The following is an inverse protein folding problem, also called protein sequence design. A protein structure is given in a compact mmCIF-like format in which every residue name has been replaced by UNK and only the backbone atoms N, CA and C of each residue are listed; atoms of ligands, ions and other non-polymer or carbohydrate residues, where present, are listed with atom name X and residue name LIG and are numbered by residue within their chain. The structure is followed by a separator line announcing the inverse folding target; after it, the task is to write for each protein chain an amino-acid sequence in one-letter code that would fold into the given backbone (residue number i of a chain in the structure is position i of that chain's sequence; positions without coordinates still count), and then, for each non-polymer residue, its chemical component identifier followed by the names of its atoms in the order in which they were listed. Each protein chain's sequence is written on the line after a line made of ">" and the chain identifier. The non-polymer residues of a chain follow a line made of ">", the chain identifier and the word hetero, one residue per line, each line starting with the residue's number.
data_IF_180768013195
#
_entry.id   IF_180768013195
#
_cell.length_a   1.000
_cell.length_b   1.000
_cell.length_c   1.000
_cell.angle_alpha   90.00
_cell.angle_beta   90.00
_cell.angle_gamma   90.00
#
_symmetry.space_group_name_H-M   'P 1'
#
loop_
_entity.id
_entity.type
_entity.pdbx_description
1 polymer ?
#
# COMPACT_ATOMS: atom_id res chain seq x y z
N UNK A 1 -3.19 -1.24 -14.87
CA UNK A 1 -3.42 -2.76 -14.53
C UNK A 1 -4.18 -2.51 -12.99
N UNK A 2 -3.32 -2.04 -12.29
CA UNK A 2 -3.85 -1.94 -10.68
C UNK A 2 -5.29 -1.04 -11.09
N UNK A 3 -4.87 0.33 -10.77
CA UNK A 3 -6.61 1.19 -10.94
C UNK A 3 -7.24 0.21 -12.09
N UNK A 4 -7.00 0.10 -13.14
CA UNK A 4 -8.08 -0.82 -13.91
C UNK A 4 -8.75 -1.69 -12.97
N UNK A 5 -7.92 -2.75 -12.87
CA UNK A 5 -8.38 -3.73 -12.05
C UNK A 5 -9.60 -3.86 -10.81
N UNK A 6 -8.96 -2.26 -10.08
CA UNK A 6 -10.01 -2.23 -8.98
C UNK A 6 -10.96 -1.47 -9.76
N UNK A 7 -11.63 -0.87 -10.76
CA UNK A 7 -12.34 -0.23 -11.09
C UNK A 7 -13.17 -1.40 -11.69
N UNK A 8 -12.95 -2.59 -12.23
CA UNK A 8 -13.26 -3.77 -13.22
C UNK A 8 -14.40 -4.29 -11.76
N UNK A 9 -13.24 -3.94 -10.73
CA UNK A 9 -14.01 -4.69 -9.48
C UNK A 9 -15.20 -4.53 -8.47
N UNK A 10 -15.27 -2.58 -9.33
CA UNK A 10 -15.88 -2.25 -8.57
C UNK A 10 -15.89 -1.16 -7.33
N UNK A 11 -14.26 -1.18 -7.37
CA UNK A 11 -13.69 -0.83 -6.38
C UNK A 11 -13.26 1.04 -7.19
N UNK A 12 -12.89 1.13 -5.43
CA UNK A 12 -12.59 2.67 -6.24
C UNK A 12 -11.18 3.64 -5.12
N UNK A 13 -10.66 4.00 -5.85
CA UNK A 13 -8.97 5.26 -5.74
C UNK A 13 -9.79 6.01 -4.52
N UNK A 14 -9.35 6.01 -2.85
CA UNK A 14 -9.53 7.04 -2.18
C UNK A 14 -8.92 8.65 -2.87
N UNK A 15 -10.58 9.28 -2.63
CA UNK A 15 -10.00 11.11 -2.59
C UNK A 15 -9.23 11.23 -1.02
N UNK A 16 -8.03 11.81 -1.35
CA UNK A 16 -7.59 12.47 0.46
C UNK A 16 -8.34 13.70 0.71
N UNK A 17 -8.20 13.91 2.17
CA UNK A 17 -8.68 15.10 2.61
C UNK A 17 -7.27 15.74 2.01
N UNK A 18 -7.67 17.40 1.60
CA UNK A 18 -6.80 18.28 1.10
C UNK A 18 -5.16 18.19 2.72
N UNK A 19 -5.73 18.16 3.65
CA UNK A 19 -4.39 17.86 4.77
C UNK A 19 -3.49 16.78 4.80
N UNK A 20 -4.13 15.81 4.16
CA UNK A 20 -2.84 14.61 3.59
C UNK A 20 -2.49 14.88 2.76
N UNK A 21 -3.11 15.30 1.40
CA UNK A 21 -2.04 16.39 0.54
C UNK A 21 -0.86 17.17 0.75
N UNK A 22 -1.59 17.82 1.65
CA UNK A 22 -0.49 18.93 2.06
C UNK A 22 0.74 18.30 2.57
N UNK A 23 0.30 17.21 3.75
CA UNK A 23 1.47 16.85 4.69
C UNK A 23 2.51 15.72 3.63
N UNK A 24 1.89 15.00 2.42
CA UNK A 24 2.86 14.32 1.84
C UNK A 24 3.37 15.36 0.69
N UNK A 25 2.92 16.81 0.37
CA UNK A 25 3.67 18.02 -0.14
C UNK A 25 4.99 18.52 0.55
N UNK A 26 4.60 18.70 1.78
CA UNK A 26 5.60 18.82 2.76
C UNK A 26 7.09 17.92 3.02
N UNK A 27 6.87 16.66 3.35
CA UNK A 27 7.46 15.41 3.50
C UNK A 27 7.96 14.93 2.73
N UNK A 28 7.33 14.77 1.36
CA UNK A 28 7.91 14.07 0.42
C UNK A 28 8.76 14.86 -0.57
N UNK A 29 9.64 14.40 -1.34
CA UNK A 29 10.51 15.15 -2.31
C UNK A 29 9.88 15.94 -3.14
N UNK A 30 9.83 17.09 -4.13
CA UNK A 30 9.06 17.53 -5.04
C UNK A 30 8.85 16.81 -6.12
N UNK A 31 9.78 15.20 -6.69
CA UNK A 31 9.54 14.81 -7.57
C UNK A 31 8.43 13.97 -7.33
N UNK A 32 8.31 13.19 -5.93
CA UNK A 32 7.10 12.18 -5.44
C UNK A 32 5.76 13.04 -6.04
N UNK A 33 4.73 12.36 -6.15
CA UNK A 33 3.20 12.90 -6.98
C UNK A 33 2.35 12.90 -5.83
N UNK A 34 1.62 13.08 -5.03
CA UNK A 34 1.08 13.32 -3.66
C UNK A 34 -0.63 12.84 -4.20
N UNK A 35 -1.05 11.61 -5.27
CA UNK A 35 -2.17 11.87 -5.65
C UNK A 35 -2.39 10.56 -5.15
N UNK A 36 -3.81 9.74 -5.86
CA UNK A 36 -3.83 8.28 -5.92
C UNK A 36 -4.32 7.66 -6.98
N UNK A 37 -2.49 6.93 -7.44
CA UNK A 37 -1.53 6.13 -6.89
C UNK A 37 -0.87 7.59 -5.72
N UNK A 38 -0.07 7.07 -4.78
CA UNK A 38 0.91 8.52 -4.61
C UNK A 38 2.36 7.27 -4.99
N UNK A 39 2.67 8.44 -6.33
CA UNK A 39 3.80 7.99 -6.79
C UNK A 39 4.97 8.58 -6.13
N UNK A 40 6.08 7.71 -5.08
CA UNK A 40 6.94 8.00 -4.70
C UNK A 40 8.48 7.99 -5.44
N UNK A 41 8.59 7.46 -6.76
CA UNK A 41 9.35 7.38 -7.72
C UNK A 41 10.24 5.83 -7.53
N UNK A 42 11.15 5.39 -8.30
CA UNK A 42 11.91 4.56 -8.40
C UNK A 42 13.24 4.49 -7.41
N UNK A 43 13.06 5.83 -7.04
CA UNK A 43 14.38 6.44 -5.80
C UNK A 43 13.70 6.12 -4.23
N UNK A 44 12.45 5.65 -4.02
CA UNK A 44 11.93 5.69 -2.54
C UNK A 44 12.55 4.78 -1.65
N UNK A 45 12.93 5.67 -0.68
CA UNK A 45 13.40 5.17 0.60
C UNK A 45 12.12 4.48 1.24
N UNK A 46 12.66 3.54 2.66
CA UNK A 46 11.97 3.29 3.48
C UNK A 46 11.10 4.43 4.64
N UNK A 47 12.04 5.36 4.87
CA UNK A 47 11.53 6.72 5.30
C UNK A 47 10.38 7.21 4.26
N UNK A 48 10.30 7.62 2.96
CA UNK A 48 9.22 8.18 2.05
C UNK A 48 8.28 7.11 2.56
N UNK A 49 8.47 5.58 2.55
CA UNK A 49 7.15 5.29 2.54
C UNK A 49 6.69 5.02 3.68
N UNK A 50 7.18 5.05 5.17
CA UNK A 50 6.96 5.66 5.96
C UNK A 50 5.69 6.47 6.55
N UNK A 51 6.50 7.66 5.75
CA UNK A 51 5.56 9.25 5.80
C UNK A 51 4.61 8.31 5.12
N UNK A 52 4.52 8.42 3.71
CA UNK A 52 3.17 7.93 3.09
C UNK A 52 2.17 7.17 3.35
N UNK A 53 2.65 5.76 3.87
CA UNK A 53 2.01 5.03 4.28
C UNK A 53 1.47 5.56 5.54
N UNK A 54 1.92 5.98 6.66
CA UNK A 54 1.05 6.95 7.78
C UNK A 54 -0.36 8.00 7.19
N UNK A 55 0.79 9.14 6.69
CA UNK A 55 -0.53 10.08 5.92
C UNK A 55 -1.99 9.33 5.22
N UNK A 56 -1.43 8.19 4.54
CA UNK A 56 -2.83 7.33 3.83
C UNK A 56 -3.61 6.51 4.89
N UNK A 57 -2.66 5.95 5.75
CA UNK A 57 -3.75 5.31 6.82
C UNK A 57 -4.18 6.38 8.13
N UNK A 58 -4.16 7.45 8.47
CA UNK A 58 -4.74 8.65 8.94
C UNK A 58 -5.42 9.45 8.16
N UNK A 59 -5.79 8.96 6.79
CA UNK A 59 -6.82 9.96 5.98
C UNK A 59 -8.28 8.86 6.25
N UNK A 60 -9.17 9.78 6.82
CA UNK A 60 -10.43 9.25 6.78
C UNK A 60 -11.20 8.30 5.66
N UNK A 61 -10.98 9.15 4.26
CA UNK A 61 -11.48 8.30 3.30
C UNK A 61 -10.62 7.08 2.53
N UNK A 62 -9.49 6.60 3.73
CA UNK A 62 -8.94 5.39 2.99
C UNK A 62 -9.25 4.11 3.82
N UNK A 63 -9.76 3.41 3.13
CA UNK A 63 -10.20 2.26 3.99
C UNK A 63 -9.16 1.15 3.67
N UNK A 64 -8.47 0.64 3.20
CA UNK A 64 -7.23 0.02 2.88
C UNK A 64 -6.21 0.64 2.29
N UNK A 65 -5.11 -0.05 2.11
CA UNK A 65 -3.80 0.27 1.67
C UNK A 65 -3.36 -0.12 0.64
N UNK A 66 -2.57 -0.23 -0.35
CA UNK A 66 -1.62 -1.01 -1.24
C UNK A 66 -0.69 -1.07 -1.71
N UNK A 67 0.47 -1.19 -0.65
CA UNK A 67 2.06 -0.90 -1.32
C UNK A 67 2.57 -1.44 -2.63
N UNK A 68 2.89 -1.28 -3.51
CA UNK A 68 3.55 -1.86 -4.53
C UNK A 68 4.76 -1.70 -4.36
N UNK A 69 5.57 -2.95 -4.30
CA UNK A 69 7.00 -2.78 -4.43
C UNK A 69 7.59 -3.35 -5.91
N UNK A 70 8.51 -2.45 -6.07
CA UNK A 70 9.84 -3.17 -7.17
C UNK A 70 11.23 -3.18 -6.02
N UNK A 71 11.48 -4.21 -5.40
CA UNK A 71 12.40 -4.32 -4.85
C UNK A 71 13.68 -4.18 -5.41
N UNK A 72 15.02 -3.22 -5.20
CA UNK A 72 16.02 -2.77 -6.26
C UNK A 72 16.97 -3.13 -5.40
N UNK A 73 17.93 -3.17 -5.80
CA UNK A 73 19.76 -3.17 -4.97
C UNK A 73 19.55 -1.33 -4.78
N UNK A 74 19.53 -1.06 -3.66
CA UNK A 74 19.24 0.29 -3.27
C UNK A 74 18.26 1.63 -3.98
N UNK A 75 17.80 2.27 -3.28
CA UNK A 75 17.87 3.04 -2.19
C UNK A 75 16.76 2.39 -1.22
N UNK A 76 15.75 1.33 -1.81
CA UNK A 76 14.64 0.72 -0.51
C UNK A 76 15.56 -0.19 0.32
N UNK A 77 15.92 0.15 1.59
CA UNK A 77 16.30 -0.92 2.58
C UNK A 77 15.24 -1.86 3.06
N UNK A 78 16.32 -2.78 3.73
CA UNK A 78 15.12 -3.62 4.38
C UNK A 78 14.50 -3.15 5.45
N UNK A 79 14.95 -2.26 6.01
CA UNK A 79 13.78 -1.38 6.82
C UNK A 79 12.18 -1.60 6.29
N UNK A 80 11.90 -1.33 5.33
CA UNK A 80 10.44 -1.09 4.80
C UNK A 80 9.95 -2.72 5.34
N UNK A 81 10.75 -3.63 5.47
CA UNK A 81 9.42 -4.69 6.24
C UNK A 81 8.93 -4.49 7.71
N UNK A 82 9.71 -3.85 8.39
CA UNK A 82 9.66 -3.22 9.59
C UNK A 82 8.50 -2.26 9.38
N UNK A 83 8.68 -1.35 8.83
CA UNK A 83 7.77 0.03 8.29
C UNK A 83 6.18 -0.45 7.99
N UNK A 84 6.30 -1.34 7.15
CA UNK A 84 4.43 -2.10 6.89
C UNK A 84 4.29 -2.94 7.87
N UNK A 85 4.93 -3.81 9.17
CA UNK A 85 4.83 -4.74 9.94
C UNK A 85 4.03 -3.59 10.88
N UNK A 86 5.14 -1.86 10.83
CA UNK A 86 4.58 -1.59 12.09
C UNK A 86 3.20 -0.43 11.59
N UNK A 87 3.03 -0.67 10.54
CA UNK A 87 1.58 0.36 9.78
C UNK A 87 0.40 -0.70 9.80
N UNK A 88 0.66 -2.01 10.49
CA UNK A 88 -1.01 -2.72 10.82
C UNK A 88 -1.43 -2.40 12.23
N UNK A 89 -0.83 -1.71 12.86
CA UNK A 89 -1.67 -0.93 14.23
C UNK A 89 -2.26 0.04 14.14
N UNK A 90 -2.39 0.80 12.65
CA UNK A 90 -3.74 1.54 12.26
C UNK A 90 -4.60 1.15 12.24
N UNK A 91 -5.05 -0.48 11.92
CA UNK A 91 -6.12 -1.21 12.20
C UNK A 91 -6.75 -0.93 10.88
N UNK A 92 -6.21 -0.23 10.01
CA UNK A 92 -6.72 -0.65 8.53
C UNK A 92 -5.81 -1.82 7.65
N UNK A 93 -6.80 -2.22 6.73
CA UNK A 93 -5.83 -3.47 5.60
C UNK A 93 -4.77 -3.20 5.24
N UNK A 94 -3.64 -4.06 4.99
CA UNK A 94 -2.52 -3.80 3.92
C UNK A 94 -2.28 -4.79 3.30
N UNK A 95 -2.31 -4.49 1.63
CA UNK A 95 -2.64 -5.57 1.07
C UNK A 95 -1.04 -5.38 0.03
N UNK A 96 -0.06 -5.97 -0.20
CA UNK A 96 0.83 -5.77 -0.95
C UNK A 96 1.20 -6.34 -2.36
N UNK A 97 1.69 -5.58 -3.17
CA UNK A 97 1.92 -6.42 -4.03
C UNK A 97 3.62 -5.99 -4.49
N UNK A 98 4.02 -7.09 -4.90
CA UNK A 98 6.00 -7.17 -5.23
C UNK A 98 6.16 -8.01 -6.33
N UNK A 99 6.34 -7.43 -7.03
CA UNK A 99 6.74 -8.30 -8.31
C UNK A 99 8.38 -8.29 -8.32
N UNK A 100 8.99 -9.00 -8.99
CA UNK A 100 10.00 -9.45 -9.33
C UNK A 100 10.94 -10.92 -9.30
N UNK A 101 12.32 -10.66 -9.17
CA UNK A 101 13.27 -11.86 -8.79
C UNK A 101 13.50 -12.33 -7.21
N UNK A 102 13.98 -13.25 -7.42
CA UNK A 102 14.32 -13.89 -6.00
C UNK A 102 14.95 -13.18 -4.99
N UNK A 103 15.07 -11.70 -4.59
CA UNK A 103 15.29 -10.78 -3.76
C UNK A 103 14.06 -10.20 -3.15
N UNK A 104 13.24 -10.18 -4.27
CA UNK A 104 11.79 -9.71 -4.31
C UNK A 104 10.66 -10.66 -3.41
N UNK A 105 11.07 -12.02 -3.92
CA UNK A 105 10.45 -12.85 -3.23
C UNK A 105 11.15 -12.93 -2.26
N UNK A 106 12.33 -12.86 -1.32
CA UNK A 106 12.40 -13.61 -0.30
C UNK A 106 12.32 -12.35 0.53
N UNK A 107 12.07 -10.84 0.23
CA UNK A 107 11.11 -9.68 1.19
C UNK A 107 9.93 -9.87 1.23
N UNK A 108 9.38 -10.17 0.17
CA UNK A 108 7.43 -10.89 0.33
C UNK A 108 7.38 -11.70 0.92
N UNK A 109 8.25 -12.85 0.97
CA UNK A 109 7.85 -13.78 2.52
C UNK A 109 8.19 -13.04 3.87
N UNK A 110 9.35 -12.74 4.00
CA UNK A 110 9.57 -11.67 5.42
C UNK A 110 8.10 -11.05 5.61
N UNK A 111 7.50 -10.23 4.73
CA UNK A 111 6.00 -9.48 5.14
C UNK A 111 5.62 -10.46 5.39
N UNK A 112 4.88 -11.74 5.02
CA UNK A 112 4.00 -12.85 4.79
C UNK A 112 4.27 -13.32 6.22
N UNK A 113 5.05 -13.68 6.64
CA UNK A 113 5.73 -14.05 8.26
C UNK A 113 5.67 -13.18 8.86
N UNK A 114 5.38 -11.85 9.14
CA UNK A 114 4.74 -11.14 9.95
C UNK A 114 3.00 -10.35 9.71
N UNK A 115 2.31 -11.47 8.51
CA UNK A 115 1.04 -11.57 8.42
C UNK A 115 0.85 -10.49 7.75
N UNK A 116 1.16 -9.42 6.80
CA UNK A 116 0.72 -9.07 5.42
C UNK A 116 0.82 -9.52 4.46
N UNK A 117 0.02 -9.62 3.56
CA UNK A 117 -0.64 -10.22 2.22
C UNK A 117 0.54 -9.57 1.19
N UNK A 118 1.08 -10.75 0.78
CA UNK A 118 2.18 -9.82 -0.52
C UNK A 118 1.96 -11.19 -1.46
N UNK A 119 1.43 -10.21 -2.95
CA UNK A 119 1.00 -10.82 -4.09
C UNK A 119 1.56 -10.46 -5.31
N UNK A 120 2.37 -11.36 -6.26
CA UNK A 120 2.97 -11.20 -7.33
C UNK A 120 3.00 -10.67 -8.23
N UNK A 121 1.56 -10.32 -8.37
CA UNK A 121 0.78 -9.50 -9.56
C UNK A 121 -0.43 -8.53 -9.15
N UNK A 122 -0.15 -7.70 -9.75
CA UNK A 122 -1.41 -6.57 -9.29
C UNK A 122 -2.92 -7.08 -9.54
N UNK A 123 -3.65 -7.40 -10.47
CA UNK A 123 -4.39 -8.44 -10.53
C UNK A 123 -4.77 -9.46 -9.23
N UNK A 124 -4.00 -9.90 -8.71
CA UNK A 124 -3.78 -10.94 -7.56
C UNK A 124 -4.25 -10.21 -6.43
N UNK A 125 -3.25 -9.16 -6.12
CA UNK A 125 -3.19 -8.29 -4.75
C UNK A 125 -4.79 -7.38 -5.01
N UNK A 126 -5.43 -7.17 -5.95
CA UNK A 126 -6.69 -6.18 -6.22
C UNK A 126 -8.01 -6.93 -5.85
N UNK A 127 -7.83 -8.92 -6.50
CA UNK A 127 -8.72 -9.80 -5.94
C UNK A 127 -8.66 -9.67 -4.37
N UNK A 128 -7.35 -9.87 -3.88
CA UNK A 128 -7.35 -9.82 -2.24
C UNK A 128 -8.45 -8.53 -1.71
N UNK A 129 -7.58 -7.97 -2.11
CA UNK A 129 -8.41 -6.54 -1.70
C UNK A 129 -10.26 -6.50 -1.57
N UNK A 130 -10.59 -6.98 -2.75
CA UNK A 130 -11.88 -7.24 -3.29
C UNK A 130 -12.35 -7.92 -2.06
N UNK A 131 -11.59 -9.24 -1.95
CA UNK A 131 -12.25 -10.04 -0.73
C UNK A 131 -12.42 -9.68 0.83
N UNK A 132 -11.40 -8.84 1.09
CA UNK A 132 -11.26 -8.17 2.36
C UNK A 132 -12.61 -7.36 2.37
N UNK A 133 -12.65 -6.22 1.13
CA UNK A 133 -13.94 -5.27 1.12
C UNK A 133 -15.67 -5.68 1.05
N UNK A 134 -15.26 -7.16 0.42
CA UNK A 134 -16.88 -7.84 0.29
C UNK A 134 -16.93 -8.34 1.76
N UNK A 135 -15.66 -8.74 2.14
CA UNK A 135 -15.94 -9.69 3.74
C UNK A 135 -16.52 -8.54 4.50
N UNK A 136 -16.06 -7.44 5.00
CA UNK A 136 -15.94 -6.04 5.52
C UNK A 136 -17.99 -5.72 5.27
N UNK A 137 -18.39 -5.85 3.96
CA UNK A 137 -19.50 -5.80 3.84
C UNK A 137 -20.67 -6.60 4.87
N UNK A 138 -19.99 -8.02 4.37
CA UNK A 138 -21.07 -9.28 4.72
C UNK A 138 -20.96 -8.91 6.33
N UNK A 139 -20.05 -8.66 6.58
CA UNK A 139 -19.91 -8.65 8.18
C UNK A 139 -20.38 -7.75 9.09
N UNK A 140 -20.97 -6.56 8.35
CA UNK A 140 -21.88 -5.31 8.59
C UNK A 140 -23.39 -5.63 8.51
N UNK A 141 -23.71 -6.35 7.65
CA UNK A 141 -24.99 -6.67 7.33
C UNK A 141 -25.29 -7.68 8.50
N UNK A 142 -24.68 -8.49 8.41
CA UNK A 142 -24.75 -9.64 9.58
C UNK A 142 -24.70 -9.45 10.99
N UNK A 143 -24.35 -7.66 11.09
CA UNK A 143 -24.28 -7.68 12.75
C UNK A 143 -25.35 -6.19 13.00
#
# INVERSE_FOLDING_TARGET
>A
MAADALVERGLQLAHYEPATVELLRAELPPFCIPGNPVDLTGSATSREYEVAMRALLEDPNVDLLMPFFVFQDTPLDERIIDVVAEMRSYGKPIVCCAAGGPYTREQARRLEELGVPVYPIPERAVAAAYALVAYGRIRRELG
#
